data_IF_477207537208
#
_entry.id   IF_477207537208
#
_cell.length_a   1.000
_cell.length_b   1.000
_cell.length_c   1.000
_cell.angle_alpha   90.00
_cell.angle_beta   90.00
_cell.angle_gamma   90.00
#
_symmetry.space_group_name_H-M   'P 1'
#
loop_
_entity.id
_entity.type
_entity.pdbx_description
1 polymer ?
#
# COMPACT_ATOMS: atom_id res chain seq x y z
N UNK A 1 -13.59 5.15 -23.69
CA UNK A 1 -11.92 5.11 -23.08
C UNK A 1 -12.75 4.31 -21.96
N UNK A 2 -11.76 3.10 -21.52
CA UNK A 2 -12.35 2.59 -19.97
C UNK A 2 -11.10 2.80 -19.43
N UNK A 3 -11.34 3.41 -17.84
CA UNK A 3 -10.15 3.44 -16.95
C UNK A 3 -10.36 2.56 -16.06
N UNK A 4 -9.24 1.68 -16.00
CA UNK A 4 -9.23 0.42 -14.73
C UNK A 4 -9.39 0.63 -13.34
N UNK A 5 -10.32 0.54 -12.43
CA UNK A 5 -9.86 0.97 -11.22
C UNK A 5 -9.37 -0.03 -10.11
N UNK A 6 -8.23 0.05 -10.28
CA UNK A 6 -7.43 -1.41 -9.66
C UNK A 6 -7.52 -1.70 -8.16
N UNK A 7 -7.91 -0.23 -7.45
CA UNK A 7 -8.36 -0.73 -5.99
C UNK A 7 -9.54 -1.55 -5.87
N UNK A 8 -10.74 -1.40 -6.60
CA UNK A 8 -11.94 -1.68 -6.73
C UNK A 8 -12.11 -3.16 -6.83
N UNK A 9 -11.04 -3.43 -7.90
CA UNK A 9 -10.96 -4.59 -8.24
C UNK A 9 -9.73 -5.67 -7.35
N UNK A 10 -8.98 -4.96 -6.98
CA UNK A 10 -8.43 -5.94 -5.18
C UNK A 10 -9.01 -6.06 -3.90
N UNK A 11 -10.38 -5.26 -3.91
CA UNK A 11 -11.41 -5.49 -3.45
C UNK A 11 -12.37 -6.02 -3.29
N UNK A 12 -12.63 -6.72 -4.77
CA UNK A 12 -13.69 -7.51 -5.33
C UNK A 12 -14.47 -8.62 -4.70
N UNK A 13 -15.47 -8.85 -4.05
CA UNK A 13 -15.47 -9.78 -2.93
C UNK A 13 -16.10 -11.07 -3.31
N UNK A 14 -16.39 -11.32 -4.65
CA UNK A 14 -15.91 -12.51 -5.58
C UNK A 14 -15.28 -12.71 -6.42
N UNK A 15 -13.81 -12.16 -5.47
CA UNK A 15 -12.66 -12.77 -6.01
C UNK A 15 -11.54 -13.03 -4.56
N UNK A 16 -12.11 -12.51 -3.36
CA UNK A 16 -11.55 -12.47 -2.29
C UNK A 16 -12.39 -12.40 -1.08
N UNK A 17 -12.38 -13.72 -0.06
CA UNK A 17 -13.63 -13.71 1.03
C UNK A 17 -13.28 -12.56 2.07
N UNK A 18 -14.20 -11.73 2.56
CA UNK A 18 -13.61 -10.44 3.42
C UNK A 18 -12.82 -9.50 2.99
N UNK A 19 -12.98 -8.85 1.40
CA UNK A 19 -12.08 -8.26 1.11
C UNK A 19 -11.38 -7.39 1.75
N UNK A 20 -12.24 -6.34 2.82
CA UNK A 20 -11.29 -5.38 3.45
C UNK A 20 -10.44 -5.66 4.65
N UNK A 21 -10.58 -6.70 5.03
CA UNK A 21 -9.67 -7.70 6.04
C UNK A 21 -8.00 -7.91 5.82
N UNK A 22 -7.47 -7.03 5.99
CA UNK A 22 -6.04 -7.11 5.93
C UNK A 22 -5.42 -8.63 6.90
N UNK A 23 -4.91 -9.73 5.75
CA UNK A 23 -4.97 -10.81 6.23
C UNK A 23 -3.19 -10.72 5.16
N UNK A 24 -1.94 -11.12 6.23
CA UNK A 24 -0.77 -11.42 5.44
C UNK A 24 -0.89 -12.76 4.45
N UNK A 25 -1.21 -14.06 5.02
CA UNK A 25 -1.40 -15.58 4.78
C UNK A 25 -2.52 -15.60 3.53
N UNK A 26 -3.06 -14.86 3.46
CA UNK A 26 -3.93 -14.98 2.24
C UNK A 26 -3.43 -15.26 1.16
N UNK A 27 -4.00 -16.65 0.35
CA UNK A 27 -3.23 -16.72 -0.83
C UNK A 27 -4.49 -15.98 -2.32
N UNK A 28 -4.01 -14.92 -2.59
CA UNK A 28 -4.63 -14.12 -3.05
C UNK A 28 -4.13 -13.64 -4.66
N UNK A 29 -4.93 -13.13 -5.73
CA UNK A 29 -3.81 -12.75 -7.13
C UNK A 29 -4.29 -11.43 -6.88
N UNK A 30 -3.60 -10.10 -6.66
CA UNK A 30 -4.01 -9.05 -6.81
C UNK A 30 -3.52 -8.59 -7.83
N UNK A 31 -4.12 -7.26 -8.47
CA UNK A 31 -3.62 -6.52 -9.51
C UNK A 31 -2.76 -5.08 -9.33
N UNK A 32 -2.68 -4.75 -7.92
CA UNK A 32 -2.02 -3.70 -7.59
C UNK A 32 -0.96 -3.01 -8.59
N UNK A 33 -0.25 -3.99 -9.09
CA UNK A 33 1.13 -3.98 -10.35
C UNK A 33 0.46 -3.77 -11.98
N UNK A 34 -0.64 -4.06 -11.83
CA UNK A 34 -1.54 -3.91 -12.89
C UNK A 34 -1.39 -5.37 -13.67
N UNK A 35 -1.37 -5.92 -15.01
CA UNK A 35 -1.98 -7.07 -15.43
C UNK A 35 -1.74 -6.54 -17.07
N UNK A 36 -1.48 -8.17 -17.22
CA UNK A 36 -0.83 -8.14 -18.96
C UNK A 36 0.02 -7.73 -19.32
N UNK A 37 0.12 -7.40 -21.00
CA UNK A 37 1.37 -6.64 -21.13
C UNK A 37 1.67 -5.37 -20.70
N UNK A 38 0.85 -4.80 -20.22
CA UNK A 38 1.30 -3.55 -18.89
C UNK A 38 1.79 -3.78 -17.69
N UNK A 39 2.09 -4.99 -17.37
CA UNK A 39 1.99 -5.15 -16.11
C UNK A 39 3.36 -4.26 -15.42
N UNK A 40 3.13 -3.71 -14.71
CA UNK A 40 4.50 -3.18 -14.22
C UNK A 40 5.80 -3.57 -14.24
N UNK A 41 6.93 -3.27 -15.34
CA UNK A 41 8.16 -4.09 -15.40
C UNK A 41 8.84 -4.09 -14.15
N UNK A 42 8.56 -2.90 -13.06
CA UNK A 42 9.73 -3.02 -11.69
C UNK A 42 8.92 -4.15 -10.54
N UNK A 43 8.04 -4.41 -10.91
CA UNK A 43 7.33 -5.43 -9.77
C UNK A 43 7.98 -6.57 -9.56
N UNK A 44 8.81 -7.02 -10.09
CA UNK A 44 9.83 -7.79 -9.28
C UNK A 44 10.53 -7.00 -8.31
N UNK A 45 11.29 -6.07 -8.36
CA UNK A 45 12.21 -5.27 -8.08
C UNK A 45 11.43 -4.60 -6.66
N UNK A 46 10.35 -3.92 -6.79
CA UNK A 46 9.40 -3.40 -5.50
C UNK A 46 8.82 -4.61 -4.84
N UNK A 47 9.08 -5.78 -5.25
CA UNK A 47 8.65 -6.96 -4.16
C UNK A 47 9.45 -7.16 -3.38
N UNK A 48 10.61 -7.50 -3.82
CA UNK A 48 12.05 -7.36 -3.37
C UNK A 48 12.59 -6.26 -2.29
N UNK A 49 12.86 -5.15 -2.66
CA UNK A 49 12.88 -3.97 -2.09
C UNK A 49 11.55 -3.91 -0.50
N UNK A 50 10.51 -4.15 -1.14
CA UNK A 50 9.57 -4.29 -0.26
C UNK A 50 9.76 -5.26 1.15
N UNK A 51 9.80 -6.36 0.80
CA UNK A 51 9.92 -7.37 1.60
C UNK A 51 11.87 -7.03 2.60
N UNK A 52 12.48 -6.50 1.90
CA UNK A 52 13.66 -6.26 2.56
C UNK A 52 13.55 -4.92 3.42
N UNK A 53 12.59 -4.01 2.85
CA UNK A 53 12.13 -2.44 4.05
C UNK A 53 11.83 -3.49 5.57
N UNK A 54 10.37 -4.17 5.07
CA UNK A 54 9.47 -4.37 6.03
C UNK A 54 10.17 -5.00 7.19
N UNK A 55 11.12 -5.92 6.72
CA UNK A 55 12.22 -7.13 7.84
C UNK A 55 13.08 -6.44 8.62
N UNK A 56 13.73 -5.48 7.50
CA UNK A 56 15.21 -4.77 8.31
C UNK A 56 14.09 -3.50 9.28
N UNK A 57 12.89 -3.00 8.82
CA UNK A 57 12.15 -1.56 9.71
C UNK A 57 11.78 -2.41 10.98
N UNK A 58 11.04 -3.67 11.01
CA UNK A 58 10.28 -4.71 12.06
C UNK A 58 11.39 -4.90 12.76
N UNK A 59 12.84 -5.86 12.54
CA UNK A 59 14.31 -5.75 13.55
C UNK A 59 14.36 -4.75 13.95
N UNK A 60 15.02 -3.36 13.33
CA UNK A 60 15.50 -2.45 13.94
C UNK A 60 14.72 -1.47 14.97
N UNK A 61 13.34 -1.69 14.73
CA UNK A 61 12.79 -0.78 15.76
C UNK A 61 11.30 -1.56 15.87
N UNK A 62 11.27 -3.00 17.27
CA UNK A 62 10.50 -3.96 16.93
C UNK A 62 9.21 -2.65 18.16
N UNK A 63 9.79 -2.16 19.04
CA UNK A 63 8.44 -0.91 19.56
C UNK A 63 8.14 0.77 18.95
N UNK A 64 8.03 0.29 17.48
CA UNK A 64 7.27 1.92 16.89
C UNK A 64 6.32 1.63 17.09
N UNK A 65 5.67 3.11 17.33
CA UNK A 65 4.21 3.50 17.65
C UNK A 65 3.87 4.92 16.74
N UNK A 66 2.83 5.24 16.46
CA UNK A 66 2.71 6.19 15.79
C UNK A 66 2.46 7.17 16.49
N UNK A 67 3.21 8.30 16.15
CA UNK A 67 3.71 9.16 17.02
C UNK A 67 2.41 10.40 17.30
N UNK A 68 1.17 10.07 16.36
CA UNK A 68 0.04 10.93 16.61
C UNK A 68 -1.38 9.90 16.16
N UNK A 69 -2.06 10.94 16.54
CA UNK A 69 -3.79 10.22 16.34
C UNK A 69 -3.94 10.23 15.16
N UNK A 70 -5.38 9.28 15.14
CA UNK A 70 -5.72 9.15 13.34
C UNK A 70 -6.10 10.30 12.75
N UNK A 71 -7.42 11.08 13.65
CA UNK A 71 -7.69 12.60 13.04
C UNK A 71 -6.72 13.48 12.77
N UNK A 72 -5.04 13.14 13.25
CA UNK A 72 -4.32 14.60 13.08
C UNK A 72 -3.16 13.41 11.53
N UNK A 73 -3.67 12.97 10.88
CA UNK A 73 -2.90 12.27 9.80
C UNK A 73 -3.07 13.05 8.50
N UNK A 74 -2.90 14.18 7.84
CA UNK A 74 -2.97 14.67 6.77
C UNK A 74 -2.51 13.10 5.70
N UNK A 75 -3.79 13.05 4.75
CA UNK A 75 -3.76 12.38 3.65
C UNK A 75 -3.07 12.50 2.47
N UNK A 76 -2.23 13.18 1.67
CA UNK A 76 -2.41 13.17 0.46
C UNK A 76 -2.96 12.72 -0.49
N UNK A 77 -4.32 13.68 -1.25
CA UNK A 77 -5.40 12.96 -2.20
C UNK A 77 -4.44 12.75 -3.25
N UNK A 78 -4.73 11.77 -4.62
CA UNK A 78 -4.10 11.70 -5.37
C UNK A 78 -3.31 12.95 -6.26
N UNK A 79 -4.47 14.11 -6.18
CA UNK A 79 -3.51 15.44 -6.35
C UNK A 79 -2.59 15.86 -5.51
N UNK A 80 -1.72 16.93 -5.81
CA UNK A 80 -0.71 17.03 -4.73
C UNK A 80 -1.50 18.34 -3.90
N UNK A 81 -2.63 18.30 -3.25
CA UNK A 81 -3.11 19.77 -2.25
C UNK A 81 -2.64 19.51 -0.87
N UNK A 82 -2.38 18.57 -0.76
CA UNK A 82 -2.09 17.78 0.81
C UNK A 82 -0.10 18.33 1.21
N UNK A 83 0.92 19.16 1.41
CA UNK A 83 2.07 19.27 2.07
C UNK A 83 2.31 18.69 2.69
N UNK A 84 2.97 17.49 3.10
CA UNK A 84 3.65 16.75 3.95
C UNK A 84 3.35 17.48 5.17
N UNK A 85 2.69 17.09 6.47
CA UNK A 85 3.01 17.65 8.23
C UNK A 85 4.77 17.85 8.35
N UNK A 86 5.39 16.82 7.54
CA UNK A 86 7.06 16.65 8.01
C UNK A 86 7.46 17.76 8.25
N UNK A 87 6.77 19.34 7.88
CA UNK A 87 7.89 20.34 7.71
C UNK A 87 8.15 20.74 9.30
N UNK A 88 7.46 20.06 10.53
CA UNK A 88 7.54 21.65 11.60
C UNK A 88 8.22 20.83 12.93
N UNK A 89 8.65 19.31 13.00
CA UNK A 89 8.82 18.98 14.26
C UNK A 89 10.93 18.22 13.95
N UNK A 90 11.45 19.40 13.80
CA UNK A 90 12.81 19.47 14.19
C UNK A 90 13.34 20.30 15.23
#
# INVERSE_FOLDING_TARGET
>A
MAAPVLLAANHDPARSEDPDAFETHRTAHHIAFGHDIHCCLGAPHARLEGAFVLEEFAQRFPWVTLGCERSERCWTPPSDACRPVLAERA
#
